data_IF_758168599747
#
_entry.id   IF_758168599747
#
_cell.length_a   1.000
_cell.length_b   1.000
_cell.length_c   1.000
_cell.angle_alpha   90.00
_cell.angle_beta   90.00
_cell.angle_gamma   90.00
#
_symmetry.space_group_name_H-M   'P 1'
#
loop_
_entity.id
_entity.type
_entity.pdbx_description
1 polymer ?
#
# COMPACT_ATOMS: atom_id res chain seq x y z
N UNK A 1 -4.53 8.94 -15.99
CA UNK A 1 -3.55 7.97 -15.98
C UNK A 1 -2.02 8.39 -15.67
N UNK A 2 -1.54 8.31 -16.59
CA UNK A 2 -0.09 8.72 -17.10
C UNK A 2 0.08 9.10 -16.19
N UNK A 3 -0.34 10.74 -16.02
CA UNK A 3 0.28 11.73 -15.26
C UNK A 3 0.71 11.44 -13.58
N UNK A 4 -0.37 10.54 -13.34
CA UNK A 4 -0.18 10.17 -11.55
C UNK A 4 0.82 9.46 -11.40
N UNK A 5 1.28 8.48 -12.15
CA UNK A 5 1.92 7.35 -12.79
C UNK A 5 3.41 8.27 -12.55
N UNK A 6 3.38 9.08 -13.41
CA UNK A 6 4.53 9.18 -13.92
C UNK A 6 5.01 10.34 -12.22
N UNK A 7 4.05 11.37 -11.75
CA UNK A 7 4.44 11.74 -10.47
C UNK A 7 4.61 10.71 -9.18
N UNK A 8 4.02 9.55 -8.93
CA UNK A 8 4.24 8.41 -7.82
C UNK A 8 3.26 9.06 -6.84
N UNK A 9 2.07 9.40 -7.34
CA UNK A 9 1.19 9.87 -6.55
C UNK A 9 0.58 9.15 -6.05
N UNK A 10 0.10 7.87 -7.05
CA UNK A 10 -0.67 6.73 -6.60
C UNK A 10 -0.11 6.05 -5.26
N UNK A 11 1.46 5.53 -5.06
CA UNK A 11 2.93 5.44 -4.95
C UNK A 11 1.79 5.86 -3.41
N UNK A 12 1.69 7.39 -3.45
CA UNK A 12 1.93 7.77 -1.84
C UNK A 12 0.76 7.97 -0.80
N UNK A 13 -0.46 7.43 -2.38
CA UNK A 13 -1.83 7.23 -1.36
C UNK A 13 -1.66 5.91 -1.18
N UNK A 14 -1.17 5.19 -1.71
CA UNK A 14 -1.48 3.34 -1.44
C UNK A 14 -0.63 2.98 0.22
N UNK A 15 0.57 3.92 0.03
CA UNK A 15 1.13 3.89 1.25
C UNK A 15 0.72 4.70 2.67
N UNK A 16 -0.01 5.66 2.17
CA UNK A 16 -0.78 6.68 3.18
C UNK A 16 -2.04 5.26 3.61
N UNK A 17 -2.61 4.39 2.79
CA UNK A 17 -3.99 3.22 3.09
C UNK A 17 -3.22 2.34 3.96
N UNK A 18 -2.13 1.80 3.88
CA UNK A 18 -1.41 0.46 4.45
C UNK A 18 -1.04 1.26 5.51
N UNK A 19 -0.54 1.97 6.13
CA UNK A 19 0.16 2.87 7.13
C UNK A 19 -1.08 2.89 7.77
N UNK A 20 -2.47 3.37 7.87
CA UNK A 20 -3.40 3.75 8.54
C UNK A 20 -3.88 2.43 8.70
N UNK A 21 -4.45 1.34 7.71
CA UNK A 21 -4.35 -0.07 7.97
C UNK A 21 -3.81 -0.71 8.87
N UNK A 22 -3.10 -0.45 9.06
CA UNK A 22 -1.85 -0.85 10.16
C UNK A 22 -2.37 -0.54 11.34
N UNK A 23 -2.02 0.93 11.34
CA UNK A 23 -2.35 1.73 12.56
C UNK A 23 -3.88 1.37 13.44
N UNK A 24 -4.97 1.28 12.70
CA UNK A 24 -6.14 1.06 13.20
C UNK A 24 -6.78 -0.13 12.98
N UNK A 25 -5.64 -1.35 13.20
CA UNK A 25 -6.04 -2.25 12.20
C UNK A 25 -7.38 -2.30 11.46
N UNK A 26 -7.04 -2.13 10.83
CA UNK A 26 -8.24 -2.05 9.55
C UNK A 26 -7.52 -2.58 8.25
N UNK A 27 -7.61 -4.07 8.12
CA UNK A 27 -7.27 -4.59 6.92
C UNK A 27 -8.31 -4.13 5.53
N UNK A 28 -8.99 -3.70 5.62
CA UNK A 28 -10.52 -2.67 4.36
C UNK A 28 -9.52 -1.90 3.59
N UNK A 29 -8.31 -1.10 4.51
CA UNK A 29 -7.47 0.04 4.37
C UNK A 29 -6.50 -0.71 3.40
N UNK A 30 -5.83 -1.84 4.10
CA UNK A 30 -4.64 -2.50 3.67
C UNK A 30 -4.70 -2.87 2.62
N UNK A 31 -5.53 -3.70 1.96
CA UNK A 31 -6.10 -4.40 0.86
C UNK A 31 -6.65 -2.85 -0.42
N UNK A 32 -7.09 -2.15 0.35
CA UNK A 32 -7.24 -0.87 -0.55
C UNK A 32 -5.86 -0.23 -1.03
N UNK A 33 -5.17 0.06 -0.14
CA UNK A 33 -3.36 0.48 0.13
C UNK A 33 -2.67 -0.62 -1.34
N UNK A 34 -3.00 -1.72 -1.13
CA UNK A 34 -2.06 -2.87 -2.25
C UNK A 34 -3.03 -2.86 -3.59
N UNK A 35 -4.43 -2.99 -3.58
CA UNK A 35 -4.59 -2.73 -4.88
C UNK A 35 -4.71 -1.50 -5.95
N UNK A 36 -4.16 -0.46 -5.12
CA UNK A 36 -3.57 0.82 -5.90
C UNK A 36 -2.07 0.57 -6.48
N UNK A 37 -1.16 -0.10 -5.83
CA UNK A 37 0.11 -0.48 -5.86
C UNK A 37 -0.16 -1.47 -7.58
N UNK A 38 -0.99 -2.83 -7.59
CA UNK A 38 -1.07 -3.49 -8.10
C UNK A 38 -1.83 -2.66 -9.42
N UNK A 39 -2.42 -1.88 -9.51
CA UNK A 39 -2.84 -1.00 -10.40
C UNK A 39 -1.57 0.23 -11.17
N UNK A 40 -0.60 0.27 -10.66
CA UNK A 40 0.47 0.90 -11.07
C UNK A 40 1.55 -0.14 -11.20
N UNK A 41 1.41 -1.43 -11.72
CA UNK A 41 2.62 -2.07 -11.69
C UNK A 41 4.08 -2.10 -10.34
N UNK A 42 4.03 -1.51 -9.73
CA UNK A 42 4.77 -1.30 -8.30
C UNK A 42 5.00 -2.29 -7.36
N UNK A 43 5.65 -3.52 -8.26
CA UNK A 43 6.01 -5.05 -7.49
C UNK A 43 6.76 -4.96 -6.49
N UNK A 44 7.78 -3.96 -6.53
CA UNK A 44 8.82 -3.55 -4.97
C UNK A 44 8.15 -3.39 -4.14
N UNK A 45 7.22 -2.21 -4.45
CA UNK A 45 7.06 -1.00 -3.18
C UNK A 45 5.12 -2.42 -2.46
N UNK A 46 5.14 -3.15 -3.39
CA UNK A 46 3.92 -4.32 -3.00
C UNK A 46 5.15 -5.18 -2.08
N UNK A 47 5.81 -5.88 -2.30
CA UNK A 47 6.65 -6.76 -1.82
C UNK A 47 7.40 -6.44 -0.81
N UNK A 48 7.73 -5.00 -0.20
CA UNK A 48 7.90 -3.90 0.92
C UNK A 48 6.84 -4.00 1.97
N UNK A 49 6.02 -3.46 1.29
CA UNK A 49 4.40 -3.46 2.10
C UNK A 49 3.66 -4.58 2.72
N UNK A 50 3.91 -5.94 2.24
CA UNK A 50 3.40 -7.50 2.61
C UNK A 50 4.55 -7.41 3.47
N UNK A 51 5.93 -7.08 3.66
CA UNK A 51 6.58 -7.79 4.56
C UNK A 51 6.57 -6.79 5.82
N UNK A 52 6.08 -5.38 5.72
CA UNK A 52 5.41 -4.76 6.74
C UNK A 52 4.24 -5.31 7.35
N UNK A 53 3.34 -5.55 6.67
CA UNK A 53 2.19 -6.02 7.12
C UNK A 53 2.06 -7.28 7.78
N UNK A 54 2.94 -8.21 7.49
CA UNK A 54 3.57 -9.56 8.38
C UNK A 54 4.16 -9.06 9.49
N UNK A 55 4.62 -8.66 9.69
CA UNK A 55 5.43 -8.26 11.40
C UNK A 55 4.22 -7.31 12.06
N UNK A 56 3.09 -6.83 11.68
CA UNK A 56 2.79 -6.08 13.05
C UNK A 56 1.00 -7.09 12.90
N UNK A 57 0.79 -7.93 11.96
CA UNK A 57 0.12 -9.39 12.14
C UNK A 57 0.57 -9.95 13.50
N UNK A 58 1.77 -10.28 13.67
CA UNK A 58 2.38 -11.28 14.68
C UNK A 58 2.56 -11.08 16.04
N UNK A 59 1.74 -9.71 16.39
CA UNK A 59 1.46 -9.14 17.91
C UNK A 59 -0.12 -9.67 18.40
#
# INVERSE_FOLDING_TARGET
MELAKQEKRYDQLARAYVYLGIAQNKQELIDKGLQILELTDEKRLIDNLQFLIKQHQTD
#
